data_IF_249981183340
#
_entry.id   IF_249981183340
#
_cell.length_a   1.000
_cell.length_b   1.000
_cell.length_c   1.000
_cell.angle_alpha   90.00
_cell.angle_beta   90.00
_cell.angle_gamma   90.00
#
_symmetry.space_group_name_H-M   'P 1'
#
loop_
_entity.id
_entity.type
_entity.pdbx_description
1 polymer ?
#
# COMPACT_ATOMS: atom_id res chain seq x y z
N UNK A 1 -17.33 -1.14 -16.69
CA UNK A 1 -15.98 -1.34 -17.76
C UNK A 1 -16.23 -0.47 -18.55
N UNK A 2 -15.43 0.54 -19.14
CA UNK A 2 -16.00 1.67 -19.94
C UNK A 2 -15.86 0.73 -21.54
N UNK A 3 -15.55 -0.40 -21.72
CA UNK A 3 -15.34 -1.01 -23.35
C UNK A 3 -16.23 -2.78 -23.14
N UNK A 4 -16.64 -3.21 -23.94
CA UNK A 4 -17.19 -4.66 -24.45
C UNK A 4 -16.70 -4.80 -25.66
N UNK A 5 -17.43 -5.97 -25.59
CA UNK A 5 -17.12 -6.95 -27.20
C UNK A 5 -18.94 -7.15 -27.55
N UNK A 6 -19.23 -6.88 -28.60
CA UNK A 6 -20.53 -6.66 -29.71
C UNK A 6 -20.79 -8.52 -30.08
N UNK A 7 -21.78 -8.46 -30.21
CA UNK A 7 -21.95 -9.60 -31.04
C UNK A 7 -21.19 -10.38 -32.02
N UNK A 8 -20.38 -9.40 -32.69
CA UNK A 8 -19.56 -9.61 -33.99
C UNK A 8 -18.38 -9.40 -33.75
N UNK A 9 -17.91 -9.10 -32.03
CA UNK A 9 -16.48 -9.74 -31.67
C UNK A 9 -15.64 -8.13 -31.96
N UNK A 10 -16.11 -7.60 -31.86
CA UNK A 10 -15.68 -6.05 -31.81
C UNK A 10 -15.52 -5.02 -30.70
N UNK A 11 -14.71 -4.53 -30.34
CA UNK A 11 -14.69 -3.85 -29.01
C UNK A 11 -15.37 -2.77 -29.09
N UNK A 12 -16.58 -2.00 -28.40
CA UNK A 12 -17.46 -1.03 -28.74
C UNK A 12 -16.50 -0.15 -27.01
N UNK A 13 -16.32 1.22 -27.36
CA UNK A 13 -16.37 2.13 -26.35
C UNK A 13 -17.68 2.82 -26.03
N UNK A 14 -17.96 2.55 -24.75
CA UNK A 14 -19.47 3.10 -24.64
C UNK A 14 -19.84 4.83 -23.73
N UNK A 15 -18.41 4.94 -23.54
CA UNK A 15 -17.66 5.56 -22.51
C UNK A 15 -17.86 7.64 -23.35
N UNK A 16 -17.53 7.28 -24.73
CA UNK A 16 -17.51 8.13 -25.60
C UNK A 16 -19.09 8.74 -26.64
N UNK A 17 -19.57 7.89 -25.92
CA UNK A 17 -21.06 7.91 -26.99
C UNK A 17 -22.02 8.89 -26.25
N UNK A 18 -23.00 9.55 -26.92
CA UNK A 18 -24.03 10.56 -26.67
C UNK A 18 -25.43 9.37 -26.33
N UNK A 19 -26.26 9.96 -25.62
CA UNK A 19 -27.46 9.70 -25.71
C UNK A 19 -28.23 8.97 -26.03
N UNK A 20 -28.39 9.58 -27.70
CA UNK A 20 -28.74 8.92 -28.57
C UNK A 20 -28.14 7.63 -29.35
N UNK A 21 -27.03 7.45 -29.19
CA UNK A 21 -26.35 6.29 -29.23
C UNK A 21 -25.79 5.49 -28.33
N UNK A 22 -26.40 5.81 -27.04
CA UNK A 22 -26.45 4.68 -26.09
C UNK A 22 -27.82 4.12 -26.09
N UNK A 23 -29.12 4.82 -26.70
CA UNK A 23 -30.04 4.61 -26.71
C UNK A 23 -30.02 3.57 -27.52
N UNK A 24 -29.81 3.50 -29.23
CA UNK A 24 -29.55 2.64 -30.02
C UNK A 24 -28.88 1.51 -29.28
N UNK A 25 -28.09 1.46 -29.02
CA UNK A 25 -26.60 0.56 -28.62
C UNK A 25 -27.85 -0.67 -27.19
N UNK A 26 -28.65 -0.25 -26.24
CA UNK A 26 -29.31 -0.63 -25.87
C UNK A 26 -30.25 -2.25 -26.08
N UNK A 27 -30.26 -2.23 -27.81
CA UNK A 27 -30.80 -3.34 -28.37
C UNK A 27 -30.18 -4.18 -28.51
N UNK A 28 -28.98 -3.64 -28.35
CA UNK A 28 -27.75 -5.00 -29.04
C UNK A 28 -27.19 -5.80 -27.47
N UNK A 29 -26.47 -7.21 -27.95
CA UNK A 29 -25.88 -7.76 -26.64
C UNK A 29 -24.71 -7.21 -26.57
N UNK A 30 -23.96 -7.31 -25.27
CA UNK A 30 -22.29 -7.05 -25.11
C UNK A 30 -22.11 -7.95 -24.07
N UNK A 31 -20.47 -8.35 -24.01
CA UNK A 31 -20.14 -9.18 -23.36
C UNK A 31 -19.04 -8.98 -22.77
N UNK A 32 -18.58 -9.54 -21.92
CA UNK A 32 -17.48 -9.19 -20.97
C UNK A 32 -16.22 -9.89 -21.97
N UNK A 33 -15.46 -9.05 -22.28
CA UNK A 33 -13.98 -9.54 -22.90
C UNK A 33 -13.34 -10.71 -22.08
N UNK A 34 -13.35 -10.78 -20.80
CA UNK A 34 -12.84 -11.30 -19.54
C UNK A 34 -13.20 -12.77 -19.51
N UNK A 35 -14.62 -12.75 -19.24
CA UNK A 35 -15.12 -14.10 -18.68
C UNK A 35 -16.48 -14.64 -19.80
N UNK A 36 -16.49 -13.95 -20.59
CA UNK A 36 -17.53 -13.82 -21.62
C UNK A 36 -19.10 -13.55 -21.26
N UNK A 37 -19.34 -13.12 -20.16
CA UNK A 37 -20.40 -13.28 -19.58
C UNK A 37 -21.22 -12.14 -20.16
N UNK A 38 -22.34 -12.12 -20.36
CA UNK A 38 -23.61 -11.02 -20.95
C UNK A 38 -23.10 -9.37 -20.05
N UNK A 39 -23.65 -8.37 -20.47
CA UNK A 39 -23.09 -7.23 -20.14
C UNK A 39 -24.45 -5.97 -20.05
N UNK A 40 -24.40 -5.56 -19.37
CA UNK A 40 -25.95 -4.77 -19.55
C UNK A 40 -25.04 -3.20 -19.50
N UNK A 41 -25.96 -1.61 -20.12
CA UNK A 41 -25.49 -0.97 -20.12
C UNK A 41 -26.45 0.29 -19.11
N UNK A 42 -24.95 0.56 -18.75
CA UNK A 42 -25.65 1.56 -17.48
C UNK A 42 -24.95 3.07 -17.52
N UNK A 43 -26.07 4.05 -17.88
CA UNK A 43 -25.77 5.29 -18.46
C UNK A 43 -27.18 6.27 -17.65
N UNK A 44 -27.08 6.90 -16.41
CA UNK A 44 -27.32 7.45 -15.96
C UNK A 44 -26.58 8.94 -15.97
N UNK A 45 -27.91 9.71 -15.19
CA UNK A 45 -27.71 11.50 -15.72
C UNK A 45 -26.06 11.75 -14.93
N UNK A 46 -25.42 11.52 -13.91
CA UNK A 46 -24.30 11.67 -13.52
C UNK A 46 -23.28 11.07 -13.29
N UNK A 47 -23.63 9.83 -14.21
CA UNK A 47 -22.71 8.94 -14.18
C UNK A 47 -22.12 8.53 -15.76
N UNK A 48 -20.54 8.33 -15.62
CA UNK A 48 -20.41 7.98 -17.48
C UNK A 48 -20.60 6.97 -17.31
N UNK A 49 -21.13 6.84 -19.12
CA UNK A 49 -21.61 5.71 -19.40
C UNK A 49 -20.85 4.18 -19.24
N UNK A 50 -21.25 3.58 -18.77
CA UNK A 50 -20.10 1.74 -18.47
C UNK A 50 -21.47 0.90 -18.65
N UNK A 51 -20.31 -0.41 -19.03
CA UNK A 51 -20.85 -2.00 -19.24
C UNK A 51 -21.14 -2.50 -17.63
N UNK A 52 -21.72 -3.22 -17.05
CA UNK A 52 -21.85 -3.82 -15.63
C UNK A 52 -22.17 -5.49 -15.68
N UNK A 53 -21.58 -6.13 -14.77
CA UNK A 53 -22.40 -7.33 -14.88
C UNK A 53 -24.31 -7.55 -14.66
N UNK A 54 -24.58 -8.20 -14.84
CA UNK A 54 -25.59 -8.48 -13.83
C UNK A 54 -25.32 -9.43 -12.13
N UNK A 55 -26.13 -9.14 -11.75
CA UNK A 55 -26.16 -9.79 -10.23
C UNK A 55 -25.76 -10.95 -9.78
N UNK A 56 -24.52 -11.22 -9.32
CA UNK A 56 -24.19 -12.61 -8.78
C UNK A 56 -23.38 -13.00 -9.96
N UNK A 57 -23.09 -12.71 -10.92
CA UNK A 57 -21.50 -12.77 -11.69
C UNK A 57 -20.24 -12.91 -10.62
N UNK A 58 -19.61 -14.09 -11.55
CA UNK A 58 -18.38 -14.85 -10.62
C UNK A 58 -17.33 -13.72 -11.10
N UNK A 59 -17.57 -13.07 -12.33
CA UNK A 59 -16.21 -12.27 -12.72
C UNK A 59 -15.71 -11.49 -11.72
N UNK A 60 -14.28 -11.77 -11.76
CA UNK A 60 -13.25 -10.70 -11.12
C UNK A 60 -13.35 -8.75 -11.11
N UNK A 61 -13.98 -8.88 -12.51
CA UNK A 61 -14.41 -7.32 -12.25
C UNK A 61 -15.71 -6.98 -11.77
N UNK A 62 -16.38 -7.65 -11.39
CA UNK A 62 -17.69 -7.79 -10.68
C UNK A 62 -17.94 -7.13 -9.57
N UNK A 63 -18.36 -6.01 -9.16
CA UNK A 63 -18.12 -5.33 -8.08
C UNK A 63 -17.88 -4.06 -8.31
N UNK A 64 -17.39 -3.24 -9.24
CA UNK A 64 -16.71 -1.98 -9.87
C UNK A 64 -18.01 -1.20 -10.01
N UNK A 65 -18.06 0.04 -9.53
CA UNK A 65 -19.14 0.71 -9.71
C UNK A 65 -18.44 2.36 -10.13
N UNK A 66 -19.87 3.16 -10.75
CA UNK A 66 -19.40 4.37 -11.15
C UNK A 66 -17.94 5.46 -10.82
N UNK A 67 -18.11 5.08 -9.62
CA UNK A 67 -16.73 5.57 -8.81
C UNK A 67 -15.48 4.97 -9.28
N UNK A 68 -15.54 4.11 -9.37
CA UNK A 68 -13.99 3.08 -10.38
C UNK A 68 -13.90 3.53 -11.79
N UNK A 69 -14.90 3.47 -12.49
CA UNK A 69 -15.23 3.75 -13.89
C UNK A 69 -14.48 5.46 -14.52
N UNK A 70 -15.04 6.44 -13.43
CA UNK A 70 -15.00 7.71 -13.52
C UNK A 70 -13.57 8.03 -13.03
N UNK A 71 -12.60 7.54 -12.09
CA UNK A 71 -11.52 7.50 -12.26
C UNK A 71 -10.34 6.91 -13.12
N UNK A 72 -11.14 5.62 -13.85
CA UNK A 72 -10.61 5.37 -14.93
C UNK A 72 -10.01 6.25 -15.60
N UNK A 73 -11.33 6.93 -16.32
CA UNK A 73 -11.82 7.65 -17.04
C UNK A 73 -10.73 9.04 -17.10
N UNK A 74 -10.57 9.46 -15.46
CA UNK A 74 -10.17 10.79 -15.63
C UNK A 74 -8.73 10.52 -15.15
N UNK A 75 -8.01 9.28 -15.05
CA UNK A 75 -6.27 9.06 -14.95
C UNK A 75 -6.25 8.83 -16.51
N UNK A 76 -6.60 8.49 -17.10
CA UNK A 76 -6.73 8.28 -19.23
C UNK A 76 -6.53 9.89 -19.21
N UNK A 77 -7.66 10.59 -19.28
CA UNK A 77 -8.07 11.64 -19.57
C UNK A 77 -7.08 12.85 -19.57
N UNK A 78 -6.00 12.88 -17.91
CA UNK A 78 -5.43 13.56 -17.80
C UNK A 78 -3.95 12.83 -18.25
N UNK A 79 -3.44 11.70 -18.22
CA UNK A 79 -2.30 10.81 -19.28
C UNK A 79 -2.53 11.73 -20.82
N UNK A 80 -3.42 10.89 -21.69
CA UNK A 80 -3.67 11.56 -22.59
C UNK A 80 -3.62 13.21 -23.09
N UNK A 81 -4.22 14.27 -22.47
CA UNK A 81 -3.65 15.56 -22.50
C UNK A 81 -2.28 15.60 -22.04
N UNK A 82 -1.30 15.10 -21.78
CA UNK A 82 0.06 15.53 -21.60
C UNK A 82 0.33 14.40 -22.75
N UNK A 83 -0.31 14.38 -23.68
CA UNK A 83 0.48 13.88 -24.97
C UNK A 83 0.87 12.88 -24.91
N UNK A 84 0.33 11.60 -24.10
CA UNK A 84 1.39 10.28 -24.18
C UNK A 84 0.36 9.52 -24.54
N UNK A 85 0.92 8.55 -25.17
CA UNK A 85 -0.08 7.28 -25.49
C UNK A 85 -0.25 6.40 -24.90
N UNK A 86 -1.87 6.45 -24.47
CA UNK A 86 -2.63 6.03 -23.45
C UNK A 86 -4.00 5.03 -24.24
N UNK A 87 -3.87 4.21 -23.17
CA UNK A 87 -5.40 3.06 -23.64
C UNK A 87 -5.91 2.89 -22.60
N UNK A 88 -7.07 2.96 -22.59
CA UNK A 88 -8.30 2.02 -21.52
C UNK A 88 -8.28 0.54 -21.30
N UNK A 89 -8.44 0.35 -20.30
CA UNK A 89 -8.77 -1.18 -20.31
C UNK A 89 -7.99 -2.28 -21.69
N UNK A 90 -6.80 -1.98 -21.00
CA UNK A 90 -5.52 -2.54 -22.61
C UNK A 90 -5.59 -4.12 -22.08
N UNK A 91 -5.73 -4.67 -22.59
CA UNK A 91 -5.74 -6.64 -22.40
C UNK A 91 -4.41 -7.03 -22.98
N UNK A 92 -3.69 -7.82 -22.06
CA UNK A 92 -2.41 -8.65 -22.11
C UNK A 92 -3.09 -9.59 -22.50
N UNK A 93 -2.77 -10.73 -23.30
CA UNK A 93 -3.02 -11.88 -24.08
C UNK A 93 -1.90 -13.15 -23.21
N UNK A 94 -1.27 -12.71 -23.41
CA UNK A 94 0.09 -13.78 -22.51
C UNK A 94 -0.08 -14.08 -21.12
N UNK A 95 -0.61 -12.91 -20.07
CA UNK A 95 -0.66 -13.11 -19.23
C UNK A 95 -2.39 -13.26 -18.39
N UNK A 96 -3.55 -13.19 -20.14
CA UNK A 96 -4.75 -13.01 -19.65
C UNK A 96 -4.99 -11.73 -18.66
N UNK A 97 -4.17 -10.81 -18.46
CA UNK A 97 -4.97 -9.62 -17.65
C UNK A 97 -4.99 -8.61 -18.74
N UNK A 98 -6.28 -7.54 -17.67
CA UNK A 98 -6.59 -6.35 -18.03
C UNK A 98 -6.04 -5.42 -17.28
N UNK A 99 -5.37 -4.56 -18.00
CA UNK A 99 -5.23 -3.19 -17.06
C UNK A 99 -5.45 -1.79 -17.36
N UNK A 100 -6.18 -1.32 -16.12
CA UNK A 100 -7.39 -0.42 -16.04
C UNK A 100 -6.54 1.21 -17.27
N UNK A 101 -5.61 1.48 -17.13
CA UNK A 101 -5.20 2.24 -17.87
C UNK A 101 -3.53 1.64 -18.41
N UNK A 102 -3.57 1.67 -19.60
CA UNK A 102 -2.10 1.41 -20.03
C UNK A 102 -1.57 2.47 -20.96
N UNK A 103 -0.11 2.72 -20.54
CA UNK A 103 0.98 4.00 -21.24
C UNK A 103 1.99 3.25 -21.78
N UNK A 104 2.86 3.93 -22.80
CA UNK A 104 3.90 4.01 -23.63
C UNK A 104 4.62 5.07 -23.29
N UNK A 105 6.13 4.85 -22.75
CA UNK A 105 6.91 5.70 -22.42
C UNK A 105 7.93 5.59 -23.24
N UNK A 106 8.21 6.43 -23.88
CA UNK A 106 9.36 5.77 -25.25
C UNK A 106 9.36 4.06 -24.96
N UNK A 107 10.44 3.64 -24.36
CA UNK A 107 10.96 2.03 -24.02
C UNK A 107 10.57 1.72 -22.75
N UNK A 108 9.35 2.20 -21.89
CA UNK A 108 9.08 2.02 -21.01
C UNK A 108 7.49 1.37 -20.92
N UNK A 109 6.97 0.59 -20.49
CA UNK A 109 5.54 -0.27 -20.75
C UNK A 109 5.05 0.06 -19.55
N UNK A 110 3.69 0.79 -19.22
CA UNK A 110 3.34 1.01 -17.74
C UNK A 110 1.66 0.47 -17.69
N UNK A 111 1.68 -0.56 -16.87
CA UNK A 111 0.02 -0.43 -16.18
C UNK A 111 0.01 0.22 -15.31
N UNK A 112 -1.74 0.90 -14.92
CA UNK A 112 -2.09 1.54 -14.05
C UNK A 112 -3.41 1.00 -13.80
N UNK A 113 -3.27 0.60 -12.61
CA UNK A 113 -4.84 -0.23 -11.63
C UNK A 113 -5.14 0.99 -10.71
N UNK A 114 -6.45 0.96 -10.91
CA UNK A 114 -7.39 2.01 -10.10
C UNK A 114 -8.31 1.27 -8.94
N UNK A 115 -8.11 0.77 -8.12
CA UNK A 115 -8.39 -0.33 -6.86
C UNK A 115 -9.32 0.32 -6.34
N UNK A 116 -10.64 0.38 -6.47
CA UNK A 116 -11.50 1.05 -5.80
C UNK A 116 -12.38 -0.02 -5.03
N UNK A 117 -11.98 -1.36 -5.01
CA UNK A 117 -12.93 -1.81 -4.00
C UNK A 117 -11.85 -2.83 -3.16
N UNK A 118 -11.85 -3.71 -2.03
CA UNK A 118 -11.11 -4.86 -1.63
C UNK A 118 -10.96 -5.80 -2.67
N UNK A 119 -9.68 -5.98 -2.58
CA UNK A 119 -8.85 -7.29 -3.27
C UNK A 119 -8.05 -7.78 -2.53
N UNK A 120 -7.80 -9.33 -2.69
CA UNK A 120 -6.89 -9.96 -2.00
C UNK A 120 -5.28 -9.32 -2.08
N UNK A 121 -4.44 -9.93 -1.02
CA UNK A 121 -2.89 -9.62 -1.27
C UNK A 121 -2.26 -10.54 -2.44
N UNK A 122 -3.12 -11.66 -2.23
CA UNK A 122 -2.82 -12.80 -3.36
C UNK A 122 -2.84 -12.38 -4.95
N UNK A 123 -3.74 -11.73 -4.95
CA UNK A 123 -4.21 -11.15 -6.16
C UNK A 123 -3.76 -10.10 -7.08
N UNK A 124 -3.30 -9.37 -5.90
CA UNK A 124 -2.49 -7.92 -6.00
C UNK A 124 -0.93 -8.34 -6.54
N UNK A 125 -0.37 -9.74 -5.45
CA UNK A 125 0.63 -10.24 -5.80
C UNK A 125 1.20 -10.91 -7.54
N UNK A 126 -0.25 -11.60 -8.12
CA UNK A 126 -0.31 -12.09 -8.96
C UNK A 126 -0.85 -11.19 -10.01
N UNK A 127 -1.07 -10.01 -10.37
CA UNK A 127 -1.54 -9.49 -11.34
C UNK A 127 0.01 -8.50 -11.38
N UNK A 128 0.70 -8.33 -10.39
CA UNK A 128 1.71 -7.66 -10.64
C UNK A 128 3.18 -8.33 -10.93
N UNK A 129 2.78 -9.53 -10.39
CA UNK A 129 3.87 -10.49 -10.94
C UNK A 129 3.57 -10.65 -12.72
N UNK A 130 2.44 -10.87 -13.07
CA UNK A 130 2.04 -10.63 -14.55
C UNK A 130 2.40 -10.15 -15.27
N UNK A 131 2.12 -8.54 -14.90
CA UNK A 131 2.87 -7.37 -15.51
C UNK A 131 4.30 -7.70 -15.75
N UNK A 132 4.83 -7.92 -14.58
CA UNK A 132 6.28 -8.13 -14.72
C UNK A 132 6.65 -8.78 -15.88
N UNK A 133 6.26 -10.24 -15.66
CA UNK A 133 7.41 -11.24 -16.34
C UNK A 133 6.93 -11.33 -17.68
N UNK A 134 6.04 -9.71 -18.50
CA UNK A 134 6.00 -9.12 -19.67
C UNK A 134 6.80 -7.73 -20.05
N UNK A 135 7.73 -7.47 -19.10
CA UNK A 135 8.13 -6.19 -18.82
C UNK A 135 7.39 -5.12 -18.95
N UNK A 136 6.12 -5.07 -17.71
CA UNK A 136 5.34 -3.96 -17.70
C UNK A 136 5.44 -3.81 -16.51
N UNK A 137 5.57 -1.76 -16.15
CA UNK A 137 5.95 -1.63 -14.66
C UNK A 137 4.60 -1.48 -14.16
N UNK A 138 3.91 -1.82 -13.04
CA UNK A 138 2.79 -1.78 -12.26
C UNK A 138 2.86 -0.21 -11.45
N UNK A 139 1.53 0.58 -11.73
CA UNK A 139 1.66 1.25 -10.38
C UNK A 139 0.05 1.18 -10.14
N UNK A 140 -0.39 0.87 -8.63
CA UNK A 140 -1.01 1.01 -8.13
C UNK A 140 -1.97 1.88 -7.50
N UNK A 141 -3.29 2.56 -7.84
CA UNK A 141 -3.73 4.13 -7.07
C UNK A 141 -4.73 3.19 -6.56
N UNK A 142 -5.48 3.50 -5.51
CA UNK A 142 -6.02 3.18 -4.62
C UNK A 142 -7.72 4.33 -4.72
N UNK A 143 -8.52 4.01 -4.23
CA UNK A 143 -9.44 4.49 -4.35
C UNK A 143 -10.05 5.25 -3.10
N UNK A 144 -9.89 6.83 -3.24
CA UNK A 144 -9.86 7.52 -2.13
C UNK A 144 -10.87 7.00 -0.57
N UNK A 145 -12.11 6.53 -1.15
CA UNK A 145 -12.99 5.92 -0.37
C UNK A 145 -12.38 4.54 0.79
N UNK A 146 -11.02 4.31 0.25
CA UNK A 146 -10.07 3.61 0.94
C UNK A 146 -9.38 4.38 2.44
N UNK A 147 -9.08 5.71 2.22
CA UNK A 147 -8.54 6.65 2.31
C UNK A 147 -9.17 6.40 4.20
N UNK A 148 -8.24 6.40 4.80
CA UNK A 148 -8.70 6.71 6.53
C UNK A 148 -7.78 7.41 7.04
N UNK A 149 -8.21 9.01 7.12
CA UNK A 149 -7.33 9.88 7.59
C UNK A 149 -7.56 10.05 8.88
N UNK A 150 -6.35 10.14 9.96
CA UNK A 150 -6.48 10.00 11.54
C UNK A 150 -5.95 11.50 11.66
N UNK A 151 -5.07 12.57 10.68
CA UNK A 151 -4.76 13.81 11.17
C UNK A 151 -4.18 14.54 10.18
N UNK A 152 -3.62 15.51 9.76
CA UNK A 152 -2.95 16.08 8.76
C UNK A 152 -1.81 15.19 8.08
N UNK A 153 -0.95 14.69 8.29
CA UNK A 153 0.12 13.53 8.28
C UNK A 153 -0.06 12.54 8.92
N UNK A 154 -1.02 12.01 8.98
CA UNK A 154 -1.42 10.45 9.62
C UNK A 154 -2.72 9.63 8.93
N UNK A 155 -2.23 8.69 8.38
CA UNK A 155 -3.53 7.46 7.65
C UNK A 155 -2.97 6.09 8.56
N UNK A 156 -4.63 5.59 8.25
CA UNK A 156 -4.53 4.50 9.35
C UNK A 156 -4.58 3.58 7.50
N UNK A 157 -3.39 2.59 7.14
CA UNK A 157 -3.49 1.70 5.49
C UNK A 157 -3.17 0.27 6.83
N UNK A 158 -4.91 0.36 6.26
CA UNK A 158 -4.93 -2.06 6.96
C UNK A 158 -4.14 -2.46 6.16
N UNK A 159 -3.79 -3.65 6.98
CA UNK A 159 -2.52 -4.33 6.62
C UNK A 159 -2.76 -5.46 5.31
N UNK A 160 -4.10 -5.65 4.72
CA UNK A 160 -4.06 -5.84 3.26
C UNK A 160 -4.07 -4.52 2.50
N UNK A 161 -4.17 -3.47 2.78
CA UNK A 161 -3.53 -2.42 1.90
C UNK A 161 -1.91 -2.54 2.01
N UNK A 162 -1.34 -2.99 2.22
CA UNK A 162 0.31 -3.10 2.56
C UNK A 162 0.96 -3.48 1.30
N UNK A 163 0.40 -4.09 0.47
CA UNK A 163 0.28 -5.12 -0.51
C UNK A 163 0.70 -3.68 -1.96
N UNK A 164 -0.03 -2.67 -1.47
CA UNK A 164 0.11 -1.30 -2.56
C UNK A 164 0.99 -0.64 -1.91
N UNK A 165 1.82 -0.81 -0.84
CA UNK A 165 2.99 0.23 -0.69
C UNK A 165 4.00 -0.40 -1.74
N UNK A 166 4.70 0.92 -2.53
CA UNK A 166 5.28 1.25 -4.07
C UNK A 166 6.46 1.70 -3.81
N UNK A 167 7.82 1.01 -3.83
CA UNK A 167 9.24 1.64 -4.11
C UNK A 167 10.00 1.72 -5.66
N UNK A 168 9.39 2.79 -6.14
CA UNK A 168 10.15 2.50 -7.74
C UNK A 168 11.88 2.50 -7.48
N UNK A 169 12.63 2.85 -6.75
CA UNK A 169 13.99 2.83 -6.72
C UNK A 169 14.48 2.68 -4.94
N UNK A 170 15.65 1.83 -4.55
CA UNK A 170 16.04 1.49 -3.17
C UNK A 170 16.53 3.15 -3.00
N UNK A 171 16.92 4.10 -3.53
CA UNK A 171 16.78 5.67 -2.77
C UNK A 171 15.68 6.20 -2.69
N UNK A 172 14.47 5.99 -3.51
CA UNK A 172 13.44 6.81 -3.07
C UNK A 172 12.21 6.45 -2.25
N UNK A 173 11.28 6.99 -1.20
CA UNK A 173 10.83 6.89 -0.24
C UNK A 173 9.47 5.99 -0.78
N UNK A 174 9.21 4.98 0.07
CA UNK A 174 8.13 4.10 0.10
C UNK A 174 7.01 5.37 0.08
N UNK A 175 5.86 4.78 -1.16
CA UNK A 175 4.86 5.36 -1.51
C UNK A 175 3.54 4.90 -1.18
N UNK A 176 2.21 5.60 -1.99
CA UNK A 176 1.14 5.08 -1.91
C UNK A 176 0.34 6.21 -2.80
N UNK A 177 -0.60 5.35 -3.65
CA UNK A 177 -1.47 6.35 -4.01
C UNK A 177 -2.45 6.11 -3.84
N UNK A 178 -3.39 7.45 -3.84
CA UNK A 178 -4.87 7.31 -3.88
C UNK A 178 -5.41 8.39 -4.79
N UNK A 179 -6.60 8.30 -5.53
CA UNK A 179 -7.64 9.20 -6.03
C UNK A 179 -8.88 9.05 -5.98
N UNK A 180 -9.83 10.28 -5.88
CA UNK A 180 -11.03 10.80 -5.52
C UNK A 180 -11.37 10.84 -7.11
N UNK A 181 -12.39 10.19 -7.72
CA UNK A 181 -12.93 10.38 -8.89
C UNK A 181 -14.37 11.77 -8.44
N UNK A 182 -14.85 11.73 -7.26
CA UNK A 182 -15.17 12.71 -7.45
C UNK A 182 -15.12 14.09 -6.95
N UNK A 183 -14.01 14.29 -6.43
CA UNK A 183 -13.31 15.64 -5.73
C UNK A 183 -12.39 15.63 -7.18
N UNK A 184 -12.33 14.92 -8.02
CA UNK A 184 -10.56 15.04 -8.66
C UNK A 184 -9.47 15.22 -8.11
N UNK A 185 -9.37 14.73 -7.47
CA UNK A 185 -8.05 14.88 -6.06
C UNK A 185 -6.88 13.87 -6.59
N UNK A 186 -5.30 13.83 -6.46
CA UNK A 186 -4.34 12.68 -6.42
C UNK A 186 -4.00 12.73 -5.18
N UNK A 187 -4.06 11.84 -4.48
CA UNK A 187 -3.36 11.70 -2.75
C UNK A 187 -1.84 11.12 -3.03
N UNK A 188 -0.65 11.41 -2.70
CA UNK A 188 0.56 10.68 -2.91
C UNK A 188 1.08 10.96 -1.26
N UNK A 189 1.02 9.77 -0.72
CA UNK A 189 1.88 9.78 0.32
C UNK A 189 3.44 8.87 0.72
N UNK A 190 4.22 9.49 1.05
CA UNK A 190 5.25 9.17 0.69
C UNK A 190 5.90 9.08 2.21
N UNK A 191 7.25 8.39 2.12
CA UNK A 191 8.26 8.30 3.65
C UNK A 191 7.70 8.04 4.57
N UNK A 192 7.07 6.90 4.51
CA UNK A 192 5.69 6.17 5.28
C UNK A 192 6.49 5.51 6.71
N UNK A 193 5.74 5.82 7.97
CA UNK A 193 6.53 5.87 8.80
C UNK A 193 5.57 4.93 9.95
N UNK A 194 5.75 3.50 9.73
CA UNK A 194 4.59 2.67 11.22
C UNK A 194 4.92 2.99 12.07
N UNK A 195 3.82 3.67 12.87
CA UNK A 195 3.67 3.66 14.06
C UNK A 195 2.89 2.17 15.02
N UNK A 196 2.10 1.79 14.31
CA UNK A 196 1.88 0.50 14.59
C UNK A 196 1.23 -0.50 13.19
N UNK A 197 0.76 -1.65 13.74
CA UNK A 197 0.39 -2.23 12.62
C UNK A 197 -0.10 -1.28 11.00
N UNK A 198 -0.78 -0.37 11.47
CA UNK A 198 -1.86 0.27 10.66
C UNK A 198 -2.33 1.54 10.49
N UNK A 199 -1.12 2.31 11.90
CA UNK A 199 -1.13 3.65 11.93
C UNK A 199 0.11 4.38 11.09
N UNK A 200 -0.11 5.30 10.12
CA UNK A 200 1.42 5.47 9.61
C UNK A 200 1.34 7.12 9.84
N UNK A 201 2.59 8.10 10.12
CA UNK A 201 2.60 9.38 9.44
C UNK A 201 3.46 9.08 8.00
N UNK A 202 3.25 10.46 7.75
CA UNK A 202 3.99 10.34 6.30
C UNK A 202 3.59 11.62 5.59
N UNK A 203 4.72 11.80 4.68
CA UNK A 203 4.61 13.52 3.41
C UNK A 203 3.18 13.05 2.89
N UNK A 204 2.12 13.71 3.22
CA UNK A 204 0.57 13.85 2.65
C UNK A 204 0.85 14.91 1.74
N UNK A 205 0.87 14.97 0.39
CA UNK A 205 0.38 15.56 -0.52
C UNK A 205 -0.91 15.85 -1.09
N UNK A 206 -1.97 16.46 -1.47
CA UNK A 206 -3.00 16.57 -1.96
C UNK A 206 -2.82 17.50 -2.94
N UNK A 207 -3.36 17.11 -3.88
CA UNK A 207 -3.65 18.33 -5.73
C UNK A 207 -4.80 17.80 -5.72
N UNK A 208 -5.72 18.93 -6.78
CA UNK A 208 -6.41 18.49 -8.35
C UNK A 208 -5.52 18.09 -9.30
N UNK A 209 -6.48 16.69 -9.69
CA UNK A 209 -5.40 16.06 -10.76
C UNK A 209 -4.96 17.05 -11.85
N UNK A 210 -5.92 17.96 -12.28
CA UNK A 210 -5.44 18.59 -13.23
C UNK A 210 -4.30 19.58 -13.37
N UNK A 211 -3.94 20.29 -11.76
CA UNK A 211 -2.97 20.50 -11.63
C UNK A 211 -1.45 19.76 -11.63
N UNK A 212 -1.41 18.82 -11.52
CA UNK A 212 -0.30 17.66 -11.56
C UNK A 212 0.31 17.45 -12.88
N UNK A 213 1.44 17.10 -13.31
CA UNK A 213 2.19 16.30 -14.11
C UNK A 213 2.56 14.77 -14.01
N UNK A 214 2.54 14.05 -14.94
CA UNK A 214 3.25 12.40 -14.43
C UNK A 214 4.28 12.42 -13.87
N UNK A 215 5.29 13.46 -14.04
CA UNK A 215 6.29 13.50 -13.24
C UNK A 215 6.45 13.70 -11.69
N UNK A 216 5.07 14.28 -11.70
CA UNK A 216 5.14 14.56 -10.45
C UNK A 216 5.06 13.67 -9.23
N UNK A 217 4.25 12.17 -9.50
CA UNK A 217 4.10 11.17 -9.19
C UNK A 217 5.07 10.46 -7.82
N UNK A 218 6.49 10.60 -9.13
CA UNK A 218 7.68 10.08 -9.05
C UNK A 218 8.75 11.54 -8.25
N UNK A 219 7.98 12.33 -7.88
CA UNK A 219 8.99 13.58 -6.94
C UNK A 219 8.77 13.11 -5.83
N UNK A 220 10.21 12.70 -5.23
CA UNK A 220 10.42 12.17 -3.75
C UNK A 220 9.77 13.44 -2.67
N UNK A 221 9.27 12.75 -1.37
CA UNK A 221 8.78 13.99 -0.86
C UNK A 221 9.14 13.68 0.45
N UNK A 222 9.60 14.12 1.48
CA UNK A 222 10.21 13.32 2.49
C UNK A 222 9.46 13.85 4.10
N UNK A 223 9.41 13.35 5.30
CA UNK A 223 8.46 14.05 6.46
C UNK A 223 9.49 15.24 6.70
N UNK A 224 8.97 16.34 7.46
CA UNK A 224 9.32 17.02 8.06
C UNK A 224 10.21 16.27 9.67
N UNK A 225 11.73 16.34 9.65
CA UNK A 225 12.07 15.38 10.78
C UNK A 225 11.18 16.07 12.24
N UNK A 226 11.42 17.24 12.26
CA UNK A 226 11.35 17.86 13.80
C UNK A 226 9.89 17.58 13.98
N UNK A 227 8.38 17.85 12.83
CA UNK A 227 7.75 17.71 12.79
C UNK A 227 6.92 16.06 13.09
N UNK A 228 8.03 15.47 12.50
CA UNK A 228 7.85 14.16 12.82
C UNK A 228 7.99 13.46 14.57
N UNK A 229 9.15 14.01 14.92
CA UNK A 229 9.62 13.62 16.12
C UNK A 229 8.75 14.32 17.36
N UNK A 230 8.20 15.69 17.33
CA UNK A 230 6.93 16.23 18.15
C UNK A 230 6.05 15.37 17.97
N UNK A 231 5.00 14.50 16.75
CA UNK A 231 4.35 13.83 17.31
C UNK A 231 4.90 12.63 17.75
N UNK A 232 5.73 11.49 17.31
CA UNK A 232 6.11 10.53 17.77
C UNK A 232 6.40 10.70 19.39
N UNK A 233 7.14 11.66 19.56
CA UNK A 233 7.21 11.73 21.41
C UNK A 233 5.84 11.66 22.26
N UNK A 234 4.65 12.70 21.43
CA UNK A 234 3.16 12.50 22.02
C UNK A 234 2.57 11.38 21.32
N UNK A 235 3.19 9.91 20.61
CA UNK A 235 2.60 8.87 20.79
C UNK A 235 3.13 7.80 21.67
N UNK A 236 4.51 8.74 21.88
CA UNK A 236 5.04 7.50 23.10
C UNK A 236 4.46 7.59 24.59
N UNK A 237 4.49 8.69 24.55
CA UNK A 237 3.82 9.09 26.17
C UNK A 237 2.61 8.86 26.06
N UNK A 238 1.37 8.74 25.45
CA UNK A 238 0.49 8.01 25.12
C UNK A 238 0.45 6.74 25.34
N UNK A 239 1.36 6.59 24.61
CA UNK A 239 1.45 4.59 24.63
C UNK A 239 1.52 4.18 26.02
N UNK A 240 3.04 4.94 27.00
CA UNK A 240 3.37 4.34 28.13
C UNK A 240 1.92 4.71 28.86
N UNK A 241 1.47 5.73 28.94
CA UNK A 241 0.45 5.72 29.52
C UNK A 241 -0.92 5.32 29.12
N UNK A 242 -0.97 4.18 28.88
CA UNK A 242 -2.29 3.76 27.98
C UNK A 242 -2.84 2.42 29.15
N UNK A 243 -3.88 2.86 29.79
CA UNK A 243 -5.22 1.77 30.07
C UNK A 243 -4.63 0.20 29.58
N UNK A 244 -4.67 -1.19 30.44
CA UNK A 244 -4.91 -2.34 30.03
C UNK A 244 -6.20 -2.71 28.60
N UNK A 245 -5.66 -2.45 27.50
CA UNK A 245 -7.18 -2.54 26.75
C UNK A 245 -7.59 -3.82 26.68
N UNK A 246 -9.03 -3.68 27.23
CA UNK A 246 -10.21 -5.50 27.41
C UNK A 246 -10.20 -5.94 25.88
N UNK A 247 -10.72 -5.19 24.73
CA UNK A 247 -10.46 -6.31 23.78
C UNK A 247 -9.16 -6.25 22.91
N UNK A 248 -8.07 -6.16 23.05
CA UNK A 248 -7.06 -6.53 21.66
C UNK A 248 -6.54 -7.75 22.78
N UNK A 249 -6.86 -8.88 22.03
CA UNK A 249 -5.92 -10.03 22.66
C UNK A 249 -4.59 -10.05 22.24
N UNK A 250 -3.50 -9.51 20.99
CA UNK A 250 -2.43 -9.65 21.22
C UNK A 250 -1.47 -8.89 21.93
N UNK A 251 -2.35 -7.55 22.01
CA UNK A 251 -1.36 -6.59 23.52
C UNK A 251 -1.91 -7.29 24.47
N UNK A 252 -2.82 -7.90 25.38
CA UNK A 252 -3.31 -8.71 26.50
C UNK A 252 -2.27 -9.65 26.37
N UNK A 253 -1.94 -10.64 25.47
CA UNK A 253 -0.94 -11.70 25.68
C UNK A 253 0.40 -10.85 25.94
N UNK A 254 0.70 -10.13 24.89
CA UNK A 254 2.01 -9.48 25.10
C UNK A 254 1.95 -8.29 26.86
N UNK A 255 1.37 -7.87 27.20
CA UNK A 255 1.16 -7.60 28.02
C UNK A 255 1.00 -8.62 29.44
N UNK A 256 0.50 -9.77 29.52
CA UNK A 256 0.75 -10.85 30.21
C UNK A 256 2.22 -11.84 30.18
N UNK A 257 2.69 -11.57 29.01
CA UNK A 257 4.05 -12.16 28.52
C UNK A 257 4.96 -11.24 29.62
N UNK A 258 5.13 -9.83 29.50
CA UNK A 258 5.40 -8.74 30.01
C UNK A 258 5.82 -9.14 31.66
N UNK A 259 4.40 -9.55 32.37
CA UNK A 259 4.03 -9.52 33.70
C UNK A 259 5.42 -10.75 34.10
N UNK A 260 5.17 -11.57 33.29
CA UNK A 260 5.93 -13.23 33.58
C UNK A 260 6.98 -13.33 33.79
N UNK A 261 7.84 -11.85 32.50
CA UNK A 261 9.26 -11.36 33.16
C UNK A 261 9.46 -10.50 34.10
N UNK A 262 8.26 -10.23 35.05
CA UNK A 262 8.31 -9.00 35.96
C UNK A 262 8.70 -7.54 35.38
N UNK A 263 8.36 -7.31 34.34
CA UNK A 263 8.13 -5.85 33.02
C UNK A 263 6.57 -5.35 33.52
N UNK A 264 6.36 -4.15 33.20
CA UNK A 264 5.49 -3.40 32.76
C UNK A 264 5.41 -2.32 31.90
N UNK A 265 4.72 -1.84 31.18
CA UNK A 265 4.92 -0.83 30.13
C UNK A 265 5.98 0.70 30.55
N UNK A 266 5.54 0.69 31.63
CA UNK A 266 6.44 2.01 32.49
C UNK A 266 7.98 1.55 32.81
N UNK A 267 8.34 0.08 33.01
CA UNK A 267 9.57 -0.69 32.90
C UNK A 267 10.32 -0.66 31.95
N UNK A 268 9.65 -0.25 30.67
CA UNK A 268 10.35 -0.59 29.37
C UNK A 268 11.57 0.55 29.40
N UNK A 269 12.35 0.40 28.72
CA UNK A 269 13.61 1.34 28.20
C UNK A 269 13.18 1.93 27.25
N UNK A 270 14.32 3.52 27.08
CA UNK A 270 13.52 4.33 26.20
C UNK A 270 13.93 4.00 24.76
N UNK A 271 14.31 3.08 24.45
CA UNK A 271 14.87 2.05 22.95
C UNK A 271 13.80 1.29 22.37
N UNK A 272 12.55 0.70 23.39
CA UNK A 272 11.41 0.04 23.06
C UNK A 272 10.63 1.16 22.15
N UNK A 273 9.76 1.06 21.62
CA UNK A 273 9.04 1.68 20.58
C UNK A 273 9.34 2.77 19.62
N UNK A 274 11.28 2.64 19.24
CA UNK A 274 11.68 3.27 18.13
C UNK A 274 11.01 3.05 16.45
N UNK A 275 11.02 4.45 16.24
CA UNK A 275 10.47 4.18 15.01
C UNK A 275 11.23 3.32 13.77
N UNK A 276 11.32 2.34 12.69
CA UNK A 276 11.58 2.32 11.90
C UNK A 276 11.19 2.67 10.09
N UNK A 277 11.38 2.49 9.86
CA UNK A 277 11.17 2.47 7.88
C UNK A 277 10.58 1.64 7.49
N UNK A 278 11.37 0.62 8.03
CA UNK A 278 10.69 -1.18 7.34
C UNK A 278 9.94 -1.70 7.95
N UNK A 279 9.23 -1.03 9.28
CA UNK A 279 7.88 -1.33 10.12
C UNK A 279 6.91 -2.31 9.66
N UNK A 280 6.59 -1.46 8.12
CA UNK A 280 5.31 -2.28 7.17
C UNK A 280 5.90 -3.66 7.35
N UNK A 281 6.92 -4.17 7.38
CA UNK A 281 7.52 -5.90 6.46
C UNK A 281 6.69 -6.44 8.24
N UNK A 282 6.71 -6.10 9.53
CA UNK A 282 6.19 -6.21 10.66
C UNK A 282 4.97 -6.59 11.00
N UNK A 283 4.32 -7.91 10.93
CA UNK A 283 3.01 -8.78 11.84
C UNK A 283 2.23 -7.55 12.89
N UNK A 284 3.44 -7.02 13.65
CA UNK A 284 3.17 -6.81 14.81
C UNK A 284 3.23 -5.25 15.34
N UNK A 285 2.52 -4.41 15.98
CA UNK A 285 3.62 -3.15 16.11
C UNK A 285 4.72 -2.92 16.60
N UNK A 286 5.83 -2.28 16.50
CA UNK A 286 7.06 -1.74 17.07
C UNK A 286 7.09 -2.16 18.20
N UNK A 287 6.56 -2.01 19.86
CA UNK A 287 6.70 -2.72 20.80
C UNK A 287 6.87 -3.42 21.17
N UNK A 288 6.14 -4.33 20.73
CA UNK A 288 6.17 -5.76 20.75
C UNK A 288 7.32 -7.00 20.49
N UNK A 289 7.49 -6.86 19.28
CA UNK A 289 8.31 -6.93 18.80
C UNK A 289 10.22 -6.67 19.30
N UNK A 290 9.80 -5.73 19.52
CA UNK A 290 11.09 -4.47 19.85
C UNK A 290 11.39 -4.84 21.17
N UNK A 291 10.29 -5.28 22.08
CA UNK A 291 10.63 -5.41 23.71
C UNK A 291 11.02 -7.08 23.85
N UNK A 292 10.37 -8.26 22.84
CA UNK A 292 11.18 -9.48 22.61
C UNK A 292 12.13 -9.13 22.51
N UNK A 293 12.89 -8.58 21.49
CA UNK A 293 14.49 -8.07 21.27
C UNK A 293 15.36 -8.05 22.52
N UNK A 294 14.75 -7.13 23.02
CA UNK A 294 14.81 -6.21 24.57
C UNK A 294 15.24 -7.92 25.87
N UNK A 295 14.20 -8.14 25.91
CA UNK A 295 14.12 -9.32 26.93
C UNK A 295 14.27 -10.68 26.88
N UNK A 296 14.66 -11.00 25.29
CA UNK A 296 14.91 -12.50 25.43
C UNK A 296 16.38 -13.10 24.56
N UNK A 297 16.52 -11.61 24.62
CA UNK A 297 18.44 -11.61 23.69
C UNK A 297 18.73 -10.27 24.82
N UNK A 298 18.89 -9.24 24.55
CA UNK A 298 20.14 -7.67 24.95
C UNK A 298 20.05 -7.86 26.26
N UNK A 299 18.52 -8.42 27.02
CA UNK A 299 18.59 -8.31 28.48
C UNK A 299 19.88 -10.19 28.88
N UNK A 300 19.54 -11.11 28.64
CA UNK A 300 20.11 -12.29 28.57
C UNK A 300 21.92 -12.65 27.99
N UNK A 301 22.10 -11.93 26.62
CA UNK A 301 23.68 -12.11 25.90
C UNK A 301 23.87 -11.43 26.50
N UNK A 302 25.35 -11.42 26.61
CA UNK A 302 26.43 -10.27 26.12
C UNK A 302 27.09 -10.26 24.41
N UNK A 303 26.63 -11.16 23.65
CA UNK A 303 26.79 -10.55 22.40
C UNK A 303 26.03 -12.19 21.84
N UNK A 304 25.34 -10.87 20.45
CA UNK A 304 24.78 -12.01 20.11
C UNK A 304 25.02 -12.10 18.30
N UNK A 305 24.13 -12.79 17.15
CA UNK A 305 24.12 -12.59 15.72
C UNK A 305 22.90 -12.24 15.37
N UNK A 306 22.80 -11.36 14.06
CA UNK A 306 21.55 -10.54 13.91
C UNK A 306 20.93 -11.94 13.05
N UNK A 307 21.28 -12.91 12.97
CA UNK A 307 20.24 -13.96 12.37
C UNK A 307 20.35 -14.60 13.69
N UNK A 308 20.49 -14.65 14.91
CA UNK A 308 19.54 -15.25 16.16
C UNK A 308 18.35 -14.11 16.34
N UNK A 309 18.60 -12.96 16.34
CA UNK A 309 17.73 -11.98 16.45
C UNK A 309 16.47 -11.71 15.42
N UNK A 310 16.74 -12.20 14.24
CA UNK A 310 16.04 -12.60 12.94
C UNK A 310 14.98 -13.99 13.00
N UNK A 311 15.62 -15.06 13.77
CA UNK A 311 15.39 -16.10 14.33
C UNK A 311 14.07 -16.33 15.50
N UNK A 312 14.11 -15.45 16.33
CA UNK A 312 13.63 -14.82 17.20
C UNK A 312 12.08 -14.39 17.13
N UNK A 313 12.44 -13.53 15.71
CA UNK A 313 11.21 -12.85 15.57
C UNK A 313 10.39 -13.52 14.47
N UNK A 314 10.99 -14.59 13.78
CA UNK A 314 10.20 -15.36 12.50
C UNK A 314 8.78 -15.24 12.06
N UNK A 315 7.92 -15.19 13.19
CA UNK A 315 6.70 -15.26 13.46
C UNK A 315 6.06 -13.97 12.99
N UNK A 316 6.94 -12.83 13.20
CA UNK A 316 6.61 -11.84 13.67
C UNK A 316 6.54 -10.67 12.00
N UNK A 317 6.95 -11.24 11.07
CA UNK A 317 7.31 -11.07 9.74
C UNK A 317 6.31 -11.47 8.63
N UNK A 318 5.49 -10.46 7.90
CA UNK A 318 4.63 -10.75 6.82
C UNK A 318 5.59 -11.92 5.51
N UNK A 319 5.44 -12.57 4.43
CA UNK A 319 5.58 -12.81 4.08
C UNK A 319 6.14 -11.69 2.80
N UNK A 320 7.43 -12.43 2.43
CA UNK A 320 8.35 -10.99 1.82
C UNK A 320 7.30 -11.10 -0.21
N UNK A 321 6.62 -12.15 0.29
CA UNK A 321 5.84 -11.89 -1.36
C UNK A 321 4.54 -10.82 -1.66
N UNK A 322 4.21 -10.86 -0.17
CA UNK A 322 2.83 -9.78 -0.48
C UNK A 322 3.61 -8.52 -0.44
N UNK A 323 5.04 -7.74 -0.78
CA UNK A 323 5.73 -6.37 -1.29
C UNK A 323 5.90 -6.87 -2.09
N UNK A 324 5.03 -7.53 -3.30
CA UNK A 324 5.51 -7.32 -4.52
C UNK A 324 6.18 -6.20 -5.39
N UNK A 325 5.64 -4.89 -4.94
CA UNK A 325 6.22 -3.55 -5.42
C UNK A 325 6.93 -2.75 -5.11
N UNK A 326 7.77 -3.61 -3.44
CA UNK A 326 8.79 -3.11 -3.33
C UNK A 326 10.21 -3.52 -3.39
N UNK A 327 11.35 -2.74 -3.53
CA UNK A 327 12.64 -3.66 -3.78
C UNK A 327 13.69 -3.65 -3.03
N UNK A 328 13.62 -2.92 -1.61
CA UNK A 328 13.85 -2.53 -0.49
C UNK A 328 14.78 -4.41 0.00
N UNK A 329 15.97 -4.38 -0.04
CA UNK A 329 16.61 -5.78 0.91
C UNK A 329 16.74 -5.43 2.41
N UNK A 330 16.33 -3.96 3.07
CA UNK A 330 16.46 -3.95 4.45
C UNK A 330 15.20 -4.47 5.41
N UNK A 331 16.13 -5.24 6.15
CA UNK A 331 15.16 -6.06 7.04
C UNK A 331 14.94 -5.24 8.40
N UNK A 332 13.39 -5.07 8.81
CA UNK A 332 13.60 -3.76 9.98
C UNK A 332 14.27 -4.95 11.35
N UNK A 333 14.82 -5.65 11.97
CA UNK A 333 15.61 -5.99 13.09
C UNK A 333 16.85 -5.39 12.32
N UNK A 334 17.49 -5.42 11.29
CA UNK A 334 18.99 -4.86 10.78
C UNK A 334 18.37 -3.27 11.19
N UNK A 335 17.65 -2.60 10.66
CA UNK A 335 17.69 -1.37 11.09
C UNK A 335 17.10 -0.93 12.31
N UNK A 336 16.59 -1.61 13.33
CA UNK A 336 16.78 -1.39 14.42
C UNK A 336 17.78 -1.63 15.23
N UNK A 337 18.40 -2.98 15.00
CA UNK A 337 19.72 -3.08 15.56
C UNK A 337 20.96 -2.30 15.15
N UNK A 338 20.78 -1.45 14.12
CA UNK A 338 21.40 -0.24 13.45
C UNK A 338 21.16 0.93 14.60
N UNK A 339 19.77 1.15 14.96
CA UNK A 339 19.72 2.27 15.56
C UNK A 339 20.29 2.07 16.55
N UNK A 340 19.65 1.04 17.70
CA UNK A 340 20.71 0.59 18.94
C UNK A 340 21.98 1.17 18.96
N UNK A 341 22.63 0.60 18.08
CA UNK A 341 24.04 0.96 17.57
C UNK A 341 24.22 2.36 17.76
N UNK A 342 23.44 3.33 17.08
CA UNK A 342 23.47 4.86 17.18
C UNK A 342 23.44 5.86 18.48
N UNK A 343 22.33 4.91 18.93
CA UNK A 343 21.66 5.42 20.64
C UNK A 343 22.55 4.86 21.77
N UNK A 344 23.85 4.14 21.19
CA UNK A 344 24.91 3.63 22.21
C UNK A 344 24.40 2.14 23.09
N UNK A 345 23.41 1.30 22.98
CA UNK A 345 23.07 0.22 23.53
C UNK A 345 23.25 -0.78 23.24
N UNK A 346 24.06 -0.90 21.75
CA UNK A 346 24.85 -1.87 21.27
C UNK A 346 26.62 -1.62 20.64
N UNK A 347 27.14 -2.09 20.62
CA UNK A 347 27.99 -1.99 19.43
C UNK A 347 28.59 -2.94 18.72
N UNK A 348 28.83 -2.46 17.67
CA UNK A 348 28.86 -3.52 16.21
C UNK A 348 29.96 -3.80 16.32
N UNK A 349 30.41 -5.55 16.38
CA UNK A 349 31.83 -6.04 16.68
C UNK A 349 32.11 -6.15 15.41
N UNK A 350 31.14 -6.50 13.92
CA UNK A 350 30.95 -7.10 13.01
C UNK A 350 29.58 -6.57 12.36
N UNK A 351 30.18 -6.65 10.94
CA UNK A 351 28.79 -6.58 10.19
C UNK A 351 27.36 -7.34 10.35
N UNK A 352 27.80 -8.63 10.96
CA UNK A 352 26.78 -9.59 11.53
C UNK A 352 26.83 -9.64 13.07
N UNK A 353 27.43 -9.28 13.84
CA UNK A 353 27.57 -9.75 15.30
C UNK A 353 27.61 -8.28 16.48
N UNK A 354 26.94 -8.30 17.85
CA UNK A 354 26.73 -7.57 18.20
C UNK A 354 27.06 -7.39 19.75
N UNK A 355 27.81 -6.42 20.40
CA UNK A 355 27.84 -6.78 21.75
C UNK A 355 26.98 -5.69 22.33
N UNK A 356 26.34 -5.96 24.01
CA UNK A 356 25.45 -5.26 24.37
C UNK A 356 26.19 -4.58 25.99
N UNK A 357 26.05 -3.27 25.18
CA UNK A 357 27.02 -2.14 26.34
C UNK A 357 25.85 -1.65 27.55
N UNK A 358 26.87 -2.51 28.40
CA UNK A 358 25.46 -2.91 30.06
C UNK A 358 25.46 -1.56 30.87
N UNK A 359 26.34 -0.55 30.66
CA UNK A 359 26.14 0.53 31.25
C UNK A 359 25.12 1.36 30.77
N UNK A 360 24.92 1.20 29.91
CA UNK A 360 23.11 1.35 28.82
C UNK A 360 22.04 0.93 29.02
N UNK A 361 22.19 -0.01 29.20
CA UNK A 361 20.93 -1.55 29.45
C UNK A 361 19.79 -1.19 30.56
#
# INVERSE_FOLDING_TARGET
>A
MLQAVNQVGELVPIWKMNRDEIKQKRKERFFCPDCSEPLMIKAGMKNTPHFAHHSKSNCTLSGEGSYHENGKKDIYLWLHEQGYQVALEHYFPDIRQRADVYLELKKKRIAIEYQCAAISIQEICQRTAGYRSIGVIPIWILGANKLQRRGTHSLNIPSNDHAFLHQFHPSLPTSIFYYCSNTKRLIIYQDLIFLSKTKVFGALHISPLTSLVWSDLFRPRYCNKKLFNKYWNKQKEKWRNRPVPYYQREETKWRQWLYLHQLNILSLPSFIYLPITTQYLMKSPPWIWQSRLYVDLILIKEFFTISQAMHLLRDHYHPADNFSLIQTTNHPVSEYLQLLVRIGILKGVSEANYQVNRTTV
#
